data_IF_844988271329
#
_entry.id   IF_844988271329
#
_cell.length_a   1.000
_cell.length_b   1.000
_cell.length_c   1.000
_cell.angle_alpha   90.00
_cell.angle_beta   90.00
_cell.angle_gamma   90.00
#
_symmetry.space_group_name_H-M   'P 1'
#
loop_
_entity.id
_entity.type
_entity.pdbx_description
1 polymer ?
#
# COMPACT_ATOMS: atom_id res chain seq x y z
N UNK A 1 -4.27 66.46 1.99
CA UNK A 1 -4.13 66.51 0.17
C UNK A 1 -2.75 66.34 0.04
N UNK A 2 -2.94 65.21 -1.22
CA UNK A 2 -1.71 64.37 -1.44
C UNK A 2 -0.66 65.01 -2.22
N UNK A 3 0.81 64.48 -2.79
CA UNK A 3 1.40 64.64 -4.07
C UNK A 3 2.47 66.01 -3.50
N UNK A 4 4.08 65.74 -3.54
CA UNK A 4 4.33 64.89 -5.29
C UNK A 4 5.74 64.05 -4.25
N UNK A 5 6.27 63.28 -4.91
CA UNK A 5 7.42 63.07 -6.15
C UNK A 5 8.65 62.87 -5.38
N UNK A 6 9.52 62.57 -5.13
CA UNK A 6 10.97 63.06 -5.50
C UNK A 6 11.72 60.96 -5.62
N UNK A 7 11.70 60.98 -7.29
CA UNK A 7 12.77 59.60 -7.48
C UNK A 7 13.75 60.62 -8.15
N UNK A 8 14.59 59.79 -7.31
CA UNK A 8 16.22 59.56 -7.60
C UNK A 8 16.68 58.34 -7.86
N UNK A 9 17.31 58.17 -8.92
CA UNK A 9 17.92 57.12 -9.45
C UNK A 9 19.23 57.05 -9.02
N UNK A 10 19.70 56.01 -8.51
CA UNK A 10 21.64 55.82 -8.79
C UNK A 10 21.74 54.22 -8.66
N UNK A 11 22.37 53.90 -9.37
CA UNK A 11 22.67 52.32 -9.93
C UNK A 11 23.64 51.85 -9.23
N UNK A 12 24.73 50.63 -9.61
CA UNK A 12 24.53 49.69 -9.26
C UNK A 12 25.60 49.01 -8.91
N UNK A 13 25.54 47.73 -8.46
CA UNK A 13 26.78 46.80 -8.57
C UNK A 13 27.69 47.25 -6.66
N UNK A 14 27.72 46.03 -5.57
CA UNK A 14 27.22 44.72 -5.49
C UNK A 14 28.53 44.78 -4.56
N UNK A 15 27.63 43.20 -3.89
CA UNK A 15 28.52 42.69 -2.63
C UNK A 15 27.80 42.53 -0.88
N UNK A 16 27.47 40.89 -1.23
CA UNK A 16 27.49 40.57 0.35
C UNK A 16 26.37 40.76 1.26
N UNK A 17 25.55 39.97 1.17
CA UNK A 17 24.60 39.14 2.11
C UNK A 17 25.53 38.92 3.45
N UNK A 18 24.52 39.15 4.16
CA UNK A 18 24.74 39.00 5.94
C UNK A 18 23.08 38.41 6.54
N UNK A 19 22.29 38.10 6.64
CA UNK A 19 20.90 37.14 6.84
C UNK A 19 21.88 36.32 8.30
N UNK A 20 21.80 36.92 9.63
CA UNK A 20 22.14 35.97 10.73
C UNK A 20 20.88 35.37 10.88
N UNK A 21 21.02 33.80 10.62
CA UNK A 21 20.39 32.77 11.18
C UNK A 21 20.73 32.40 13.10
N UNK A 22 19.54 32.71 14.14
CA UNK A 22 20.10 32.19 15.18
C UNK A 22 19.42 30.71 15.48
N UNK A 23 20.53 29.88 15.36
CA UNK A 23 20.13 28.54 15.44
C UNK A 23 19.99 28.21 16.73
N UNK A 24 18.67 27.88 17.39
CA UNK A 24 18.38 27.30 18.71
C UNK A 24 19.03 26.26 19.05
N UNK A 25 20.43 25.83 19.30
CA UNK A 25 20.85 24.39 19.74
C UNK A 25 20.02 23.73 21.22
N UNK A 26 18.79 23.02 20.35
CA UNK A 26 17.95 21.97 21.27
C UNK A 26 18.94 20.75 21.12
N UNK A 27 19.82 20.44 22.44
CA UNK A 27 20.54 18.74 22.42
C UNK A 27 19.48 18.38 23.41
N UNK A 28 18.34 17.55 21.89
CA UNK A 28 17.69 16.02 23.09
C UNK A 28 18.78 15.68 22.96
N UNK A 29 19.27 15.01 23.69
CA UNK A 29 19.19 13.17 24.24
C UNK A 29 19.20 12.46 23.68
N UNK A 30 19.46 12.21 22.50
CA UNK A 30 18.84 10.77 21.59
C UNK A 30 20.01 9.27 22.26
N UNK A 31 19.03 8.72 22.88
CA UNK A 31 19.48 7.55 23.35
C UNK A 31 19.83 6.56 21.59
N UNK A 32 21.31 6.74 21.95
CA UNK A 32 21.81 5.87 20.71
C UNK A 32 21.73 4.02 20.62
N UNK A 33 20.52 4.05 20.53
CA UNK A 33 20.74 2.05 20.39
C UNK A 33 20.19 1.79 18.56
N UNK A 34 20.55 2.78 17.88
CA UNK A 34 20.48 2.50 16.51
C UNK A 34 21.64 1.89 15.55
N UNK A 35 22.93 0.62 16.19
CA UNK A 35 23.95 0.73 15.53
C UNK A 35 23.45 -0.41 14.73
N UNK A 36 23.71 -0.33 13.67
CA UNK A 36 24.12 -1.12 12.37
C UNK A 36 22.90 -2.52 12.81
N UNK A 37 22.51 -2.28 11.64
CA UNK A 37 22.10 -3.73 11.28
C UNK A 37 22.29 -3.76 10.09
N UNK A 38 23.61 -4.37 9.78
CA UNK A 38 24.26 -4.53 8.57
C UNK A 38 23.54 -5.50 8.32
N UNK A 39 23.44 -5.84 6.48
CA UNK A 39 23.53 -6.78 5.64
C UNK A 39 24.00 -7.69 5.92
N UNK A 40 23.86 -9.10 7.00
CA UNK A 40 24.02 -10.36 6.42
C UNK A 40 23.14 -11.19 5.43
N UNK A 41 24.19 -11.18 4.55
CA UNK A 41 23.33 -12.22 3.21
C UNK A 41 23.66 -13.13 4.29
N UNK A 42 22.66 -13.51 4.63
CA UNK A 42 22.27 -15.59 4.90
C UNK A 42 22.43 -16.15 3.85
N UNK A 43 23.98 -16.81 3.42
CA UNK A 43 24.07 -18.50 2.90
C UNK A 43 23.56 -19.50 3.35
N UNK A 44 22.53 -19.32 2.32
CA UNK A 44 21.95 -20.85 2.24
C UNK A 44 22.30 -21.76 2.13
N UNK A 45 22.98 -22.77 3.31
CA UNK A 45 23.49 -23.71 3.50
C UNK A 45 22.55 -24.47 3.33
N UNK A 46 22.51 -25.48 1.94
CA UNK A 46 21.85 -26.59 1.51
C UNK A 46 22.33 -27.50 2.66
N UNK A 47 20.57 -27.65 3.12
CA UNK A 47 20.38 -28.98 4.39
C UNK A 47 20.30 -29.96 3.26
N UNK A 48 21.26 -31.37 3.51
CA UNK A 48 20.93 -32.45 3.41
C UNK A 48 19.40 -33.19 3.61
N UNK A 49 19.40 -33.79 2.37
CA UNK A 49 18.22 -34.49 2.32
C UNK A 49 18.33 -35.43 3.50
N UNK A 50 17.47 -35.56 4.81
CA UNK A 50 17.81 -37.33 5.68
C UNK A 50 16.02 -37.39 6.02
N UNK A 51 15.93 -38.57 5.35
CA UNK A 51 14.66 -39.61 5.22
C UNK A 51 14.17 -39.59 7.21
N UNK A 52 13.00 -39.24 7.68
CA UNK A 52 12.80 -39.62 8.85
C UNK A 52 11.27 -39.20 8.96
N UNK A 53 10.63 -40.52 9.17
CA UNK A 53 9.03 -41.13 9.28
C UNK A 53 8.93 -40.42 10.42
N UNK A 54 7.92 -39.27 10.97
CA UNK A 54 7.36 -38.88 11.94
C UNK A 54 5.59 -38.37 11.31
N UNK A 55 4.94 -39.31 11.75
CA UNK A 55 3.55 -38.70 11.03
C UNK A 55 2.96 -37.88 12.44
N UNK A 56 2.91 -36.98 12.46
CA UNK A 56 1.23 -35.64 12.53
C UNK A 56 0.53 -35.66 11.97
N UNK A 57 -0.52 -36.22 12.71
CA UNK A 57 -1.88 -36.42 11.83
C UNK A 57 -2.49 -34.73 12.18
N UNK A 58 -2.17 -33.69 11.23
CA UNK A 58 -2.42 -32.77 11.22
C UNK A 58 -4.14 -32.76 9.81
N UNK A 59 -5.26 -32.88 10.42
CA UNK A 59 -6.11 -32.85 9.36
C UNK A 59 -6.12 -31.97 8.11
N UNK A 60 -6.13 -32.75 6.81
CA UNK A 60 -6.52 -32.04 5.82
C UNK A 60 -7.53 -31.36 5.71
N UNK A 61 -7.24 -29.90 5.48
CA UNK A 61 -7.85 -29.04 4.73
C UNK A 61 -7.05 -28.91 3.43
N UNK A 62 -7.71 -29.35 2.59
CA UNK A 62 -7.03 -29.37 1.06
C UNK A 62 -5.92 -28.20 0.64
N UNK A 63 -4.84 -28.21 0.31
CA UNK A 63 -4.26 -27.72 -0.82
C UNK A 63 -5.30 -27.48 -1.74
N UNK A 64 -5.93 -26.72 -2.23
CA UNK A 64 -6.85 -25.96 -3.04
C UNK A 64 -5.60 -25.05 -3.83
N UNK A 65 -5.58 -25.75 -5.13
CA UNK A 65 -4.82 -25.14 -6.14
C UNK A 65 -4.44 -23.53 -6.37
N UNK A 66 -2.89 -23.34 -6.96
CA UNK A 66 -2.54 -21.78 -7.53
C UNK A 66 -3.27 -21.14 -8.61
N UNK A 67 -4.83 -21.31 -7.96
CA UNK A 67 -5.74 -20.79 -8.28
C UNK A 67 -5.63 -19.04 -8.39
N UNK A 68 -5.79 -18.69 -9.29
CA UNK A 68 -5.72 -16.98 -9.25
C UNK A 68 -7.08 -16.80 -9.99
N UNK A 69 -7.48 -15.63 -9.21
CA UNK A 69 -8.87 -15.20 -9.04
C UNK A 69 -8.83 -13.41 -9.57
N UNK A 70 -10.16 -13.12 -10.26
CA UNK A 70 -10.06 -12.18 -10.43
C UNK A 70 -10.51 -10.99 -9.16
N UNK A 71 -10.23 -9.61 -9.33
CA UNK A 71 -9.92 -8.58 -7.94
C UNK A 71 -11.46 -8.66 -8.42
N UNK A 72 -12.36 -8.02 -9.08
CA UNK A 72 -13.50 -7.58 -9.71
C UNK A 72 -14.94 -9.07 -8.52
N UNK A 73 -14.49 -10.14 -8.31
CA UNK A 73 -14.92 -10.90 -7.78
C UNK A 73 -15.16 -10.98 -6.11
N UNK A 74 -14.05 -10.58 -5.81
CA UNK A 74 -14.08 -10.20 -4.41
C UNK A 74 -14.17 -8.85 -3.90
N UNK A 75 -14.27 -7.46 -4.61
CA UNK A 75 -14.97 -6.53 -4.29
C UNK A 75 -16.01 -5.84 -5.25
N UNK A 76 -16.55 -6.53 -5.82
CA UNK A 76 -17.54 -6.47 -6.81
C UNK A 76 -18.38 -4.87 -6.71
N UNK A 77 -18.56 -4.46 -5.58
CA UNK A 77 -19.48 -3.21 -5.06
C UNK A 77 -18.18 -2.09 -5.31
N UNK A 78 -16.93 -2.28 -5.10
CA UNK A 78 -16.08 -1.05 -5.00
C UNK A 78 -15.56 -0.80 -6.70
N UNK A 79 -15.87 -1.37 -7.38
CA UNK A 79 -15.84 -1.18 -8.50
C UNK A 79 -16.94 -0.85 -9.72
N UNK A 80 -17.75 -1.01 -9.27
CA UNK A 80 -19.58 -0.25 -9.38
C UNK A 80 -19.11 1.65 -8.49
N UNK A 81 -18.91 1.29 -7.36
CA UNK A 81 -18.39 2.95 -6.82
C UNK A 81 -17.97 3.38 -7.25
N UNK A 82 -16.44 3.13 -7.78
CA UNK A 82 -15.20 3.93 -7.81
C UNK A 82 -15.46 3.75 -9.89
N UNK A 83 -16.42 3.66 -10.96
CA UNK A 83 -16.72 3.79 -11.90
C UNK A 83 -15.43 3.13 -12.44
N UNK A 84 -14.68 2.01 -12.01
CA UNK A 84 -13.48 1.11 -12.73
C UNK A 84 -13.42 1.00 -13.90
N UNK A 85 -12.67 1.21 -14.75
CA UNK A 85 -12.73 1.18 -16.50
C UNK A 85 -12.53 -0.68 -16.27
N UNK A 86 -12.75 -0.78 -17.85
CA UNK A 86 -12.89 -2.48 -17.80
C UNK A 86 -11.12 -3.16 -18.44
N UNK A 87 -10.23 -1.71 -18.10
CA UNK A 87 -9.00 -2.52 -18.02
C UNK A 87 -8.30 -2.93 -16.83
N UNK A 88 -9.19 -2.69 -15.35
CA UNK A 88 -8.69 -2.85 -14.16
C UNK A 88 -9.46 -4.32 -13.83
N UNK A 89 -10.63 -4.53 -14.98
CA UNK A 89 -11.37 -5.45 -14.62
C UNK A 89 -10.21 -7.02 -14.87
N UNK A 90 -9.08 -6.79 -15.54
CA UNK A 90 -8.30 -8.23 -15.66
C UNK A 90 -7.30 -8.25 -14.55
N UNK A 91 -7.47 -7.60 -13.64
CA UNK A 91 -6.69 -7.79 -12.82
C UNK A 91 -6.68 -8.83 -11.57
N UNK A 92 -5.81 -9.78 -11.08
CA UNK A 92 -5.90 -11.30 -10.41
C UNK A 92 -5.03 -10.92 -9.16
N UNK A 93 -5.77 -12.13 -8.40
CA UNK A 93 -4.53 -12.10 -7.36
C UNK A 93 -4.78 -13.64 -6.72
N UNK A 94 -4.21 -14.20 -5.69
CA UNK A 94 -4.02 -15.74 -5.48
C UNK A 94 -4.37 -15.34 -3.94
N UNK A 95 -5.55 -15.63 -3.57
CA UNK A 95 -5.92 -15.65 -2.10
C UNK A 95 -5.08 -16.78 -1.27
N UNK A 96 -4.94 -16.37 -0.25
CA UNK A 96 -4.22 -16.78 0.52
C UNK A 96 -2.69 -16.68 0.77
N UNK A 97 -2.49 -16.01 -0.81
CA UNK A 97 -0.84 -15.42 -1.22
C UNK A 97 -0.46 -14.25 -1.38
N UNK A 98 -0.81 -13.33 -0.33
CA UNK A 98 -0.45 -11.52 -0.65
C UNK A 98 0.61 -11.66 -1.09
N UNK A 99 1.56 -12.16 -1.15
CA UNK A 99 2.89 -12.10 -1.42
C UNK A 99 3.67 -12.43 -3.06
N UNK A 100 2.86 -12.54 -3.39
CA UNK A 100 2.68 -13.62 -4.85
C UNK A 100 3.39 -11.95 -5.73
N UNK A 101 4.86 -12.58 -5.95
CA UNK A 101 5.46 -11.02 -6.62
C UNK A 101 5.05 -11.18 -8.12
N UNK A 102 4.49 -12.00 -8.77
CA UNK A 102 4.04 -12.02 -10.27
C UNK A 102 2.59 -11.57 -9.99
N UNK A 103 2.12 -11.23 -8.97
CA UNK A 103 0.59 -11.00 -9.01
C UNK A 103 0.80 -9.45 -9.10
N UNK A 104 1.75 -8.88 -7.95
CA UNK A 104 2.12 -7.75 -7.48
C UNK A 104 2.73 -7.51 -8.27
N UNK A 105 3.85 -8.01 -8.61
CA UNK A 105 4.34 -7.11 -10.18
C UNK A 105 3.79 -6.90 -11.72
N UNK A 106 2.71 -7.74 -12.11
CA UNK A 106 1.19 -7.68 -12.95
C UNK A 106 1.05 -6.28 -12.42
N UNK A 107 0.55 -6.15 -11.17
CA UNK A 107 -0.36 -5.37 -10.71
C UNK A 107 0.44 -3.46 -11.08
N UNK A 108 1.80 -3.72 -10.60
CA UNK A 108 2.37 -2.53 -10.73
C UNK A 108 2.20 -2.02 -12.01
N UNK A 109 2.84 -2.95 -12.82
CA UNK A 109 3.30 -2.55 -14.38
C UNK A 109 1.63 -1.92 -14.89
N UNK A 110 0.44 -2.93 -14.99
CA UNK A 110 -1.03 -2.23 -15.40
C UNK A 110 -1.45 -0.70 -14.76
N UNK A 111 -0.65 -0.72 -13.39
CA UNK A 111 -1.12 0.54 -12.66
C UNK A 111 -0.71 2.00 -13.67
N UNK A 112 0.77 1.57 -13.38
CA UNK A 112 1.58 2.41 -14.73
C UNK A 112 0.95 2.82 -16.00
N UNK A 113 -0.17 2.06 -16.50
CA UNK A 113 -0.38 2.51 -17.71
C UNK A 113 -1.60 3.21 -18.10
N UNK A 114 -2.46 2.99 -16.65
CA UNK A 114 -4.29 3.52 -16.45
C UNK A 114 -4.15 5.06 -16.51
N UNK A 115 -2.88 5.72 -15.72
CA UNK A 115 -3.34 7.07 -15.87
C UNK A 115 -1.84 8.26 -16.53
N UNK A 116 -1.11 7.29 -17.50
CA UNK A 116 -0.32 8.02 -18.41
C UNK A 116 -0.66 8.98 -18.90
N UNK A 117 -1.56 8.70 -19.62
CA UNK A 117 -2.60 10.16 -20.61
C UNK A 117 -3.47 11.00 -20.25
N UNK A 118 -3.64 10.71 -18.30
CA UNK A 118 -4.76 11.33 -17.69
C UNK A 118 -3.72 13.04 -17.49
N UNK A 119 -4.55 14.16 -18.00
CA UNK A 119 -4.26 15.21 -17.67
C UNK A 119 -4.59 15.87 -16.00
N UNK A 120 -3.47 15.98 -15.40
CA UNK A 120 -3.12 16.69 -13.82
C UNK A 120 -4.50 16.70 -13.06
N UNK A 121 -5.60 17.08 -13.84
CA UNK A 121 -6.84 18.00 -12.86
C UNK A 121 -7.25 16.22 -12.71
N UNK A 122 -7.33 15.74 -13.82
CA UNK A 122 -7.97 14.43 -14.42
C UNK A 122 -7.33 13.18 -12.87
N UNK A 123 -6.26 13.41 -12.90
CA UNK A 123 -4.91 12.52 -11.59
C UNK A 123 -5.56 12.90 -10.84
N UNK A 124 -5.94 14.13 -10.28
CA UNK A 124 -6.05 14.24 -8.65
C UNK A 124 -7.67 13.75 -8.46
N UNK A 125 -8.52 13.75 -9.33
CA UNK A 125 -9.14 13.07 -8.96
C UNK A 125 -9.46 12.05 -8.67
N UNK A 126 -8.25 11.49 -8.97
CA UNK A 126 -8.12 9.77 -9.08
C UNK A 126 -7.33 9.52 -7.62
N UNK A 127 -6.99 10.78 -7.09
CA UNK A 127 -6.66 10.42 -5.72
C UNK A 127 -7.59 10.32 -4.81
N UNK A 128 -8.77 11.34 -4.99
CA UNK A 128 -10.10 11.14 -4.17
C UNK A 128 -10.36 9.78 -3.76
N UNK A 129 -10.36 9.08 -5.56
CA UNK A 129 -10.61 7.49 -5.44
C UNK A 129 -10.32 6.73 -4.43
N UNK A 130 -8.21 6.94 -4.26
CA UNK A 130 -7.46 6.24 -3.55
C UNK A 130 -8.28 6.25 -1.75
N UNK A 131 -9.03 7.58 -1.56
CA UNK A 131 -9.04 7.93 -0.20
C UNK A 131 -10.37 7.21 -0.34
N UNK A 132 -11.84 6.40 -1.22
CA UNK A 132 -12.65 6.11 -0.98
C UNK A 132 -11.76 4.24 -0.53
N UNK A 133 -10.98 4.05 -1.06
CA UNK A 133 -10.32 2.76 -0.91
C UNK A 133 -9.87 2.87 -0.01
N UNK A 134 -9.13 3.54 0.66
CA UNK A 134 -8.52 3.69 2.02
C UNK A 134 -9.66 3.13 2.90
N UNK A 135 -10.78 4.12 2.68
CA UNK A 135 -12.00 3.91 3.76
C UNK A 135 -12.78 2.62 3.64
N UNK A 136 -12.52 2.03 3.09
CA UNK A 136 -13.12 0.42 2.61
C UNK A 136 -12.55 -0.33 3.10
N UNK A 137 -10.98 0.09 2.87
CA UNK A 137 -9.88 -0.75 3.61
C UNK A 137 -10.52 -1.03 5.22
N UNK A 138 -10.47 0.06 5.98
CA UNK A 138 -10.91 0.46 7.18
C UNK A 138 -11.52 -0.08 7.39
N UNK A 139 -13.11 -0.18 7.10
CA UNK A 139 -13.94 -0.42 7.37
C UNK A 139 -14.36 -2.32 7.36
N UNK A 140 -13.97 -2.61 6.66
CA UNK A 140 -13.33 -3.88 6.45
C UNK A 140 -12.58 -4.52 7.54
N UNK A 141 -12.01 -3.98 7.68
CA UNK A 141 -11.01 -4.36 8.81
C UNK A 141 -11.30 -4.10 10.28
N UNK A 142 -12.21 -3.54 10.44
CA UNK A 142 -12.76 -3.25 11.54
C UNK A 142 -14.04 -4.31 12.03
N UNK A 143 -14.80 -4.79 10.65
CA UNK A 143 -15.32 -5.70 10.48
C UNK A 143 -14.80 -7.28 10.44
N UNK A 144 -13.72 -7.18 10.03
CA UNK A 144 -12.53 -8.57 10.22
C UNK A 144 -12.54 -8.89 12.17
N UNK A 145 -12.04 -7.73 12.62
CA UNK A 145 -11.45 -7.33 14.08
C UNK A 145 -12.64 -8.06 14.76
N UNK A 146 -14.16 -7.48 14.80
CA UNK A 146 -15.27 -7.77 15.23
C UNK A 146 -16.04 -9.31 14.75
N UNK A 147 -15.35 -10.04 13.42
CA UNK A 147 -15.90 -11.06 13.30
C UNK A 147 -14.75 -11.94 14.51
N UNK A 148 -13.42 -11.54 14.35
CA UNK A 148 -12.33 -12.33 15.36
C UNK A 148 -12.50 -12.29 17.12
N UNK A 149 -12.86 -11.07 17.16
CA UNK A 149 -13.76 -10.77 18.61
C UNK A 149 -14.78 -12.22 19.44
N UNK A 150 -15.48 -12.52 18.17
CA UNK A 150 -16.70 -12.74 18.23
C UNK A 150 -16.37 -14.20 18.31
N UNK A 151 -15.33 -14.84 17.16
CA UNK A 151 -14.85 -16.00 17.52
C UNK A 151 -14.22 -16.73 18.69
N UNK A 152 -13.45 -15.67 19.50
CA UNK A 152 -13.09 -16.15 20.62
C UNK A 152 -14.09 -17.08 21.47
N UNK A 153 -15.43 -15.97 21.56
CA UNK A 153 -16.79 -16.36 22.34
C UNK A 153 -16.96 -17.75 21.85
N UNK A 154 -17.14 -17.81 20.51
CA UNK A 154 -17.96 -18.98 19.85
C UNK A 154 -16.99 -19.83 18.86
N UNK A 155 -16.61 -21.27 19.13
CA UNK A 155 -15.57 -22.00 18.58
C UNK A 155 -15.63 -22.41 16.92
N UNK A 156 -16.88 -21.69 16.00
CA UNK A 156 -16.64 -22.08 14.70
C UNK A 156 -15.66 -20.74 13.97
N UNK A 157 -15.31 -21.24 12.70
CA UNK A 157 -14.36 -20.56 12.11
C UNK A 157 -15.76 -20.40 11.07
N UNK A 158 -15.68 -19.30 11.22
CA UNK A 158 -16.94 -18.35 10.05
C UNK A 158 -16.37 -18.23 9.07
N UNK A 159 -17.18 -18.62 7.20
CA UNK A 159 -17.05 -18.50 6.08
C UNK A 159 -16.69 -16.52 6.15
N UNK A 160 -17.19 -16.20 7.04
CA UNK A 160 -17.33 -14.56 6.89
C UNK A 160 -16.00 -14.16 7.13
N UNK A 161 -15.03 -14.50 7.63
CA UNK A 161 -13.52 -14.35 8.09
C UNK A 161 -12.66 -14.40 6.56
N UNK A 162 -13.17 -15.65 5.91
CA UNK A 162 -12.06 -16.12 4.66
C UNK A 162 -12.79 -14.81 4.01
N UNK A 163 -13.67 -14.90 3.80
CA UNK A 163 -14.40 -13.31 3.00
C UNK A 163 -13.79 -12.33 2.97
N UNK A 164 -13.79 -11.63 4.54
CA UNK A 164 -13.07 -10.73 4.46
C UNK A 164 -11.78 -11.02 4.41
N UNK A 165 -10.91 -11.87 4.49
CA UNK A 165 -9.43 -11.73 4.16
C UNK A 165 -9.23 -11.78 2.58
N UNK A 166 -10.45 -12.44 2.13
CA UNK A 166 -10.06 -12.36 0.69
C UNK A 166 -10.40 -11.14 -0.13
N UNK A 167 -11.86 -10.71 0.61
CA UNK A 167 -11.68 -8.87 0.52
C UNK A 167 -10.40 -7.96 0.58
N UNK A 168 -9.84 -7.56 1.73
CA UNK A 168 -8.83 -6.86 1.50
C UNK A 168 -7.49 -7.33 1.22
N UNK A 169 -7.78 -8.62 0.80
CA UNK A 169 -6.48 -8.51 -0.41
C UNK A 169 -6.73 -8.27 -1.86
N UNK A 170 -8.00 -8.81 -1.86
CA UNK A 170 -8.34 -7.55 -3.38
C UNK A 170 -8.28 -6.18 -3.20
N UNK A 171 -8.69 -5.54 -2.40
CA UNK A 171 -8.60 -4.16 -1.72
C UNK A 171 -6.71 -3.82 -1.83
N UNK A 172 -6.18 -4.56 -1.60
CA UNK A 172 -4.78 -4.21 -1.14
C UNK A 172 -4.44 -4.11 -2.46
N UNK A 173 -4.52 -5.23 -3.48
CA UNK A 173 -4.08 -5.13 -5.00
C UNK A 173 -4.41 -4.28 -6.00
N UNK A 174 -5.56 -3.79 -5.68
CA UNK A 174 -6.45 -2.59 -6.12
C UNK A 174 -5.79 -1.41 -5.94
N UNK A 175 -5.41 -0.78 -4.64
CA UNK A 175 -4.57 0.28 -3.73
C UNK A 175 -3.27 0.27 -4.80
N UNK A 176 -2.49 -1.01 -4.63
CA UNK A 176 -1.37 -1.36 -5.66
C UNK A 176 -1.06 -1.16 -6.41
N UNK A 177 -2.01 -1.16 -7.71
CA UNK A 177 -2.36 -0.49 -8.65
C UNK A 177 -2.89 1.09 -9.29
N UNK A 178 -3.58 1.67 -8.16
CA UNK A 178 -3.77 3.36 -8.14
C UNK A 178 -2.30 3.53 -7.48
N UNK A 179 -1.57 3.40 -6.52
CA UNK A 179 -0.20 3.87 -6.09
C UNK A 179 0.70 3.92 -7.18
N UNK A 180 0.78 2.76 -7.90
CA UNK A 180 1.67 2.63 -9.72
C UNK A 180 1.29 3.81 -10.48
N UNK A 181 -0.07 3.70 -10.58
CA UNK A 181 -0.52 4.55 -11.95
C UNK A 181 -0.21 6.20 -11.56
N UNK A 182 0.15 6.54 -9.72
CA UNK A 182 0.43 7.84 -9.89
C UNK A 182 1.84 8.35 -9.13
N UNK A 183 2.75 7.11 -9.38
CA UNK A 183 4.48 7.34 -9.00
C UNK A 183 4.86 8.18 -10.21
#
# INVERSE_FOLDING_TARGET
MLLLKGVCLIGPEELLSRRRRIAVKVSERLSSTWKSVGRRRASFHLLKENKGTIERKTSVIQMEADEVVPVRRAIPDVFSMLELSENLSQMMYQPGNAYNEQMINAAKVAGKNMFADLDPISRKAKINDMEKIRNVIHQTTIERLNVMKNMKNTRSGSVNFAVLEDRLQALAVLMLHYCAALQ
#
